data_IF_838350681629
#
_entry.id   IF_838350681629
#
_cell.length_a   1.000
_cell.length_b   1.000
_cell.length_c   1.000
_cell.angle_alpha   90.00
_cell.angle_beta   90.00
_cell.angle_gamma   90.00
#
_symmetry.space_group_name_H-M   'P 1'
#
loop_
_entity.id
_entity.type
_entity.pdbx_description
1 polymer ?
#
# COMPACT_ATOMS: atom_id res chain seq x y z
N UNK A 1 19.13 -58.73 -0.87
CA UNK A 1 18.00 -57.67 -1.22
C UNK A 1 18.04 -55.91 -0.89
N UNK A 2 18.33 -56.10 -2.72
CA UNK A 2 18.66 -54.00 -2.09
C UNK A 2 17.22 -53.55 -2.40
N UNK A 3 17.21 -52.32 -1.16
CA UNK A 3 16.01 -51.58 -0.73
C UNK A 3 15.97 -50.66 -2.10
N UNK A 4 15.36 -50.09 -2.73
CA UNK A 4 14.75 -49.10 -3.66
C UNK A 4 14.35 -47.95 -3.21
N UNK A 5 15.19 -46.90 -3.18
CA UNK A 5 15.18 -45.13 -2.65
C UNK A 5 13.87 -44.84 -4.10
N UNK A 6 12.60 -45.02 -3.27
CA UNK A 6 11.96 -44.07 -4.13
C UNK A 6 11.84 -42.75 -4.07
N UNK A 7 13.38 -42.24 -5.06
CA UNK A 7 13.16 -40.73 -5.66
C UNK A 7 12.03 -39.96 -6.05
N UNK A 8 11.58 -38.97 -5.15
CA UNK A 8 10.59 -38.23 -5.49
C UNK A 8 10.38 -37.39 -6.30
N UNK A 9 10.26 -37.46 -8.12
CA UNK A 9 10.29 -36.56 -8.80
C UNK A 9 8.72 -35.56 -8.55
N UNK A 10 9.38 -34.52 -8.26
CA UNK A 10 8.38 -33.22 -8.73
C UNK A 10 8.84 -32.72 -9.96
N UNK A 11 7.60 -33.09 -10.74
CA UNK A 11 7.69 -32.89 -12.05
C UNK A 11 6.14 -31.48 -11.49
N UNK A 12 6.00 -30.60 -11.84
CA UNK A 12 5.12 -29.91 -11.96
C UNK A 12 5.41 -28.36 -11.23
N UNK A 13 5.54 -27.11 -12.25
CA UNK A 13 5.66 -25.63 -11.68
C UNK A 13 4.71 -25.15 -11.46
N UNK A 14 3.74 -24.92 -10.34
CA UNK A 14 2.87 -24.53 -10.20
C UNK A 14 3.13 -23.48 -9.12
N UNK A 15 3.34 -22.11 -9.10
CA UNK A 15 3.28 -20.88 -8.50
C UNK A 15 2.17 -20.02 -9.12
N UNK A 16 1.00 -19.81 -7.98
CA UNK A 16 -0.30 -18.49 -8.49
C UNK A 16 0.14 -17.87 -7.59
N UNK A 17 0.28 -17.00 -8.48
CA UNK A 17 0.63 -15.06 -7.67
C UNK A 17 -0.62 -14.67 -8.39
N UNK A 18 -1.08 -14.02 -7.05
CA UNK A 18 -2.35 -13.22 -7.37
C UNK A 18 -2.27 -11.90 -7.97
N UNK A 19 -2.65 -11.32 -9.28
CA UNK A 19 -2.25 -10.04 -9.41
C UNK A 19 -3.23 -8.82 -8.65
N UNK A 20 -2.84 -7.91 -8.05
CA UNK A 20 -3.54 -7.32 -7.35
C UNK A 20 -4.99 -6.18 -7.60
N UNK A 21 -4.53 -5.87 -9.10
CA UNK A 21 -5.33 -5.28 -10.14
C UNK A 21 -6.53 -5.70 -10.45
N UNK A 22 -7.01 -7.17 -10.35
CA UNK A 22 -8.07 -7.85 -10.54
C UNK A 22 -7.91 -8.80 -9.96
N UNK A 23 -8.91 -9.61 -9.21
CA UNK A 23 -9.46 -11.06 -8.92
C UNK A 23 -9.42 -11.81 -9.62
N UNK A 24 -8.31 -11.74 -10.42
CA UNK A 24 -7.96 -13.01 -11.96
C UNK A 24 -6.86 -13.78 -11.75
N UNK A 25 -6.54 -15.17 -12.04
CA UNK A 25 -5.65 -15.32 -12.09
C UNK A 25 -5.27 -15.28 -13.25
N UNK A 26 -3.78 -14.40 -13.42
CA UNK A 26 -2.79 -14.25 -14.50
C UNK A 26 -2.00 -15.83 -14.70
N UNK A 27 -1.95 -16.24 -15.92
CA UNK A 27 -1.19 -17.19 -16.23
C UNK A 27 0.49 -16.80 -16.42
N UNK A 28 1.03 -17.99 -15.45
CA UNK A 28 2.27 -18.34 -15.08
C UNK A 28 3.57 -17.44 -15.82
N UNK A 29 2.95 -17.53 -17.65
CA UNK A 29 3.76 -17.39 -18.26
C UNK A 29 4.11 -15.91 -18.41
N UNK A 30 3.47 -15.24 -18.02
CA UNK A 30 3.84 -13.12 -17.79
C UNK A 30 4.92 -13.00 -16.93
N UNK A 31 5.52 -14.06 -16.21
CA UNK A 31 6.47 -13.42 -15.16
C UNK A 31 7.98 -13.90 -15.50
N UNK A 32 7.49 -14.61 -16.31
CA UNK A 32 9.37 -15.52 -16.79
C UNK A 32 10.35 -14.61 -17.62
N UNK A 33 9.83 -13.44 -17.95
CA UNK A 33 10.49 -12.84 -19.56
C UNK A 33 11.18 -11.43 -18.37
N UNK A 34 11.13 -11.13 -17.16
CA UNK A 34 12.35 -10.07 -16.64
C UNK A 34 13.25 -10.54 -15.63
N UNK A 35 14.55 -10.36 -15.72
CA UNK A 35 15.27 -10.63 -14.88
C UNK A 35 15.54 -8.92 -14.48
N UNK A 36 14.43 -9.18 -13.73
CA UNK A 36 14.26 -7.87 -12.88
C UNK A 36 15.20 -7.93 -11.98
N UNK A 37 15.89 -6.57 -12.31
CA UNK A 37 17.06 -5.83 -11.08
C UNK A 37 16.71 -5.44 -9.92
N UNK A 38 17.01 -5.80 -8.12
CA UNK A 38 16.50 -5.46 -7.21
C UNK A 38 17.69 -4.84 -6.78
N UNK A 39 17.31 -3.84 -5.47
CA UNK A 39 18.41 -3.51 -4.69
C UNK A 39 18.23 -4.70 -3.16
N UNK A 40 19.28 -4.95 -2.73
CA UNK A 40 19.68 -5.84 -1.53
C UNK A 40 20.85 -5.14 -0.77
N UNK A 41 20.58 -4.87 0.15
CA UNK A 41 21.98 -4.56 1.54
C UNK A 41 23.06 -3.62 0.84
N UNK A 42 22.42 -2.52 -0.30
CA UNK A 42 23.70 -1.17 -0.55
C UNK A 42 23.94 -2.01 -2.35
N UNK A 43 23.23 -3.07 -3.14
CA UNK A 43 23.65 -3.51 -3.94
C UNK A 43 22.53 -4.00 -5.01
N UNK A 44 22.86 -4.06 -5.97
CA UNK A 44 21.84 -4.24 -7.54
C UNK A 44 22.20 -5.10 -7.73
N UNK A 45 21.18 -6.35 -7.34
CA UNK A 45 21.16 -8.00 -8.34
C UNK A 45 19.87 -8.00 -8.64
N UNK A 46 20.68 -9.07 -9.99
CA UNK A 46 19.40 -10.13 -10.30
C UNK A 46 18.42 -10.29 -9.47
N UNK A 47 17.29 -10.40 -9.39
CA UNK A 47 16.03 -10.63 -8.53
C UNK A 47 16.28 -12.24 -8.06
N UNK A 48 16.46 -13.14 -8.42
CA UNK A 48 16.30 -14.67 -8.51
C UNK A 48 17.92 -15.04 -7.61
N UNK A 49 18.46 -13.74 -7.51
CA UNK A 49 20.26 -14.49 -6.82
C UNK A 49 20.29 -13.31 -5.49
N UNK A 50 18.99 -13.18 -4.92
CA UNK A 50 18.65 -12.78 -3.95
C UNK A 50 18.43 -13.77 -3.24
N UNK A 51 19.02 -14.01 -1.73
CA UNK A 51 18.70 -14.87 -0.86
C UNK A 51 18.30 -14.15 0.96
N UNK A 52 17.34 -14.61 1.56
CA UNK A 52 16.86 -13.94 2.77
C UNK A 52 17.10 -14.80 3.33
N UNK A 53 18.04 -14.93 4.59
CA UNK A 53 17.92 -15.82 5.76
C UNK A 53 16.97 -16.23 6.59
N UNK A 54 16.58 -17.72 6.60
CA UNK A 54 15.49 -17.55 7.37
C UNK A 54 15.16 -17.19 8.80
N UNK A 55 16.44 -17.11 9.34
CA UNK A 55 16.63 -16.03 10.67
C UNK A 55 16.19 -14.53 10.54
N UNK A 56 15.98 -14.41 9.45
CA UNK A 56 15.48 -12.59 9.34
C UNK A 56 14.24 -12.66 10.31
N UNK A 57 14.38 -11.62 10.93
CA UNK A 57 13.45 -11.01 11.94
C UNK A 57 11.70 -10.25 11.44
N UNK A 58 12.11 -10.23 10.36
CA UNK A 58 11.07 -9.49 9.26
C UNK A 58 10.00 -11.12 8.91
N UNK A 59 10.67 -12.31 8.62
CA UNK A 59 10.49 -13.33 7.94
C UNK A 59 10.03 -14.23 9.46
N UNK A 60 10.53 -14.11 10.44
CA UNK A 60 10.02 -15.06 12.17
C UNK A 60 8.82 -13.83 12.94
N UNK A 61 9.14 -12.18 12.31
CA UNK A 61 8.10 -11.88 13.49
C UNK A 61 7.54 -10.07 12.73
N UNK A 62 7.45 -10.44 11.64
CA UNK A 62 7.13 -9.19 10.97
C UNK A 62 7.59 -8.07 11.19
N UNK A 63 9.00 -8.01 11.83
CA UNK A 63 10.01 -7.13 12.21
C UNK A 63 10.30 -6.07 11.46
N UNK A 64 9.94 -4.91 10.60
CA UNK A 64 10.02 -4.16 9.75
C UNK A 64 8.90 -3.43 9.32
N UNK A 65 9.86 -2.31 8.16
CA UNK A 65 8.47 -1.53 7.90
C UNK A 65 8.96 -1.48 6.35
N UNK A 66 7.68 -1.02 5.46
CA UNK A 66 7.60 -0.64 3.96
C UNK A 66 7.15 0.69 3.44
N UNK A 67 7.85 1.00 2.40
CA UNK A 67 7.26 1.48 1.68
C UNK A 67 6.79 1.12 -0.03
N UNK A 68 5.90 2.02 -0.34
CA UNK A 68 5.86 2.16 -1.79
C UNK A 68 5.28 3.45 -2.45
N UNK A 69 6.40 3.85 -3.51
CA UNK A 69 6.21 4.71 -4.47
C UNK A 69 5.76 4.73 -6.09
N UNK A 70 4.85 5.81 -6.40
CA UNK A 70 4.89 5.71 -7.87
C UNK A 70 5.77 6.32 -8.02
N UNK A 71 6.03 6.26 -9.66
CA UNK A 71 6.59 6.52 -11.03
C UNK A 71 6.11 7.09 -11.87
N UNK A 72 6.03 8.64 -11.90
CA UNK A 72 4.71 8.78 -13.30
C UNK A 72 5.06 9.18 -14.32
N UNK A 73 5.79 8.33 -14.98
CA UNK A 73 6.49 8.55 -16.58
C UNK A 73 7.22 9.67 -16.71
N UNK A 74 8.24 9.93 -15.47
CA UNK A 74 9.48 10.99 -15.51
C UNK A 74 9.60 11.35 -14.08
N UNK A 75 8.58 11.26 -13.14
CA UNK A 75 8.80 11.58 -11.70
C UNK A 75 8.40 10.81 -10.79
N UNK A 76 8.74 10.50 -9.48
CA UNK A 76 8.13 10.48 -8.19
C UNK A 76 7.46 11.21 -7.58
N UNK A 77 5.78 11.36 -7.36
CA UNK A 77 5.29 12.68 -6.86
C UNK A 77 5.64 12.24 -4.84
N UNK A 78 5.75 13.23 -4.57
CA UNK A 78 5.82 13.36 -2.98
C UNK A 78 6.67 12.30 -2.69
N UNK A 79 7.88 11.91 -3.13
CA UNK A 79 8.95 11.62 -2.58
C UNK A 79 9.31 11.43 -1.45
N UNK A 80 9.24 13.15 -1.23
CA UNK A 80 9.80 13.51 0.26
C UNK A 80 8.80 13.21 1.15
N UNK A 81 7.49 12.97 1.26
CA UNK A 81 6.80 12.90 2.37
C UNK A 81 6.94 10.96 2.52
N UNK A 82 6.79 10.25 1.33
CA UNK A 82 7.36 8.91 1.35
C UNK A 82 8.70 8.60 2.21
N UNK A 83 9.80 9.52 2.22
CA UNK A 83 11.21 9.62 2.75
C UNK A 83 10.91 9.76 4.22
N UNK A 84 10.08 10.65 4.76
CA UNK A 84 9.76 11.04 5.81
C UNK A 84 9.06 10.27 7.25
N UNK A 85 8.23 8.98 5.98
CA UNK A 85 7.00 8.59 6.87
C UNK A 85 7.92 7.32 6.78
N UNK A 86 8.93 6.74 5.88
CA UNK A 86 10.17 5.69 6.40
C UNK A 86 10.82 5.98 8.07
N UNK A 87 11.45 7.32 7.46
CA UNK A 87 11.69 7.37 8.73
C UNK A 87 11.80 7.18 9.84
N UNK A 88 10.46 7.81 10.03
CA UNK A 88 9.33 7.62 10.83
C UNK A 88 9.11 6.10 11.53
N UNK A 89 8.22 5.64 10.70
CA UNK A 89 8.49 3.86 11.08
C UNK A 89 9.44 3.05 11.47
N UNK A 90 10.67 3.66 10.86
CA UNK A 90 12.15 2.88 11.32
C UNK A 90 12.26 3.71 12.77
N UNK A 91 11.96 4.32 13.05
CA UNK A 91 12.40 5.14 14.68
C UNK A 91 11.37 4.43 15.93
N UNK A 92 10.42 4.21 15.05
CA UNK A 92 9.11 3.96 16.28
C UNK A 92 8.90 2.48 16.12
N UNK A 93 9.90 1.53 14.87
CA UNK A 93 10.06 0.00 15.47
C UNK A 93 12.07 0.22 16.40
N UNK A 94 12.36 1.14 16.57
CA UNK A 94 13.87 1.27 16.67
C UNK A 94 14.95 0.48 15.85
N UNK A 95 14.66 0.28 14.44
CA UNK A 95 15.63 0.08 13.40
C UNK A 95 16.25 0.82 12.92
N UNK A 96 17.44 1.01 13.77
CA UNK A 96 18.65 1.84 12.86
C UNK A 96 18.81 1.18 11.80
N UNK A 97 18.72 1.97 10.74
CA UNK A 97 19.00 1.77 9.04
C UNK A 97 19.27 3.02 8.60
N UNK A 98 20.59 3.13 8.32
CA UNK A 98 21.64 4.40 7.91
C UNK A 98 21.63 5.05 7.17
N UNK A 99 21.14 3.92 5.97
CA UNK A 99 20.87 4.26 4.05
C UNK A 99 19.48 4.74 3.94
N UNK A 100 18.44 5.27 5.33
CA UNK A 100 17.25 5.71 4.74
C UNK A 100 16.90 6.95 4.04
N UNK A 101 18.57 7.36 3.76
CA UNK A 101 18.38 8.57 2.95
C UNK A 101 18.95 8.51 0.96
N UNK A 102 18.81 7.22 1.47
CA UNK A 102 19.16 6.72 -0.17
C UNK A 102 18.05 6.01 -1.13
N UNK A 103 17.11 5.81 0.15
CA UNK A 103 15.53 5.45 -0.71
C UNK A 103 15.34 6.04 -2.23
N UNK A 104 15.12 7.95 -2.61
CA UNK A 104 14.78 8.59 -3.40
C UNK A 104 15.75 7.78 -4.37
N UNK A 105 17.05 7.55 -4.34
CA UNK A 105 18.03 7.52 -5.51
C UNK A 105 17.99 6.11 -5.52
N UNK A 106 17.93 5.06 -4.46
CA UNK A 106 17.70 3.47 -5.10
C UNK A 106 16.33 3.34 -6.17
N UNK A 107 15.14 4.06 -5.34
CA UNK A 107 14.22 4.24 -6.19
C UNK A 107 14.27 4.87 -7.91
N UNK A 108 14.87 5.72 -8.05
CA UNK A 108 15.93 6.03 -9.69
C UNK A 108 16.02 5.36 -10.27
N UNK A 109 16.98 4.58 -9.72
CA UNK A 109 17.97 3.51 -9.82
C UNK A 109 17.46 2.34 -10.93
N UNK A 110 16.85 1.68 -9.72
CA UNK A 110 16.10 0.48 -10.09
C UNK A 110 14.21 1.24 -11.32
N UNK A 111 14.08 2.51 -11.68
CA UNK A 111 13.37 3.01 -12.65
C UNK A 111 13.86 2.28 -13.45
N UNK A 112 15.38 3.19 -13.73
CA UNK A 112 16.26 3.06 -14.99
C UNK A 112 16.60 1.66 -15.23
N UNK A 113 17.35 1.20 -14.77
CA UNK A 113 18.11 -0.44 -15.03
C UNK A 113 16.72 -1.08 -15.42
N UNK A 114 15.65 -0.95 -14.89
CA UNK A 114 14.35 -2.01 -15.40
C UNK A 114 13.62 -1.30 -16.26
N UNK A 115 14.31 -0.26 -17.05
CA UNK A 115 13.32 0.42 -18.10
C UNK A 115 12.45 0.57 -18.16
N UNK A 116 11.72 1.69 -16.65
CA UNK A 116 10.54 1.40 -16.89
C UNK A 116 10.47 3.46 -16.86
N UNK A 117 11.47 4.39 -17.14
CA UNK A 117 11.22 5.24 -17.07
C UNK A 117 9.99 6.15 -17.76
N UNK A 118 9.46 5.55 -18.70
CA UNK A 118 8.06 5.93 -20.12
C UNK A 118 7.16 5.38 -19.56
N UNK A 119 6.81 4.57 -18.59
CA UNK A 119 5.44 4.17 -18.49
C UNK A 119 5.60 4.33 -16.86
N UNK A 120 4.30 4.26 -16.02
CA UNK A 120 3.99 4.17 -15.05
C UNK A 120 4.45 2.97 -14.46
N UNK A 121 4.97 3.52 -13.44
CA UNK A 121 5.78 2.06 -12.36
C UNK A 121 5.40 2.43 -11.19
N UNK A 122 6.00 1.19 -9.99
CA UNK A 122 5.41 1.36 -8.41
C UNK A 122 7.46 1.09 -8.08
N UNK A 123 7.86 1.20 -6.74
CA UNK A 123 8.66 1.27 -6.64
C UNK A 123 8.24 0.78 -4.59
N UNK A 124 8.43 -0.54 -4.47
CA UNK A 124 8.62 -1.44 -3.64
C UNK A 124 9.97 -1.04 -2.42
N UNK A 125 10.13 -0.81 -0.89
CA UNK A 125 10.98 -0.83 -0.46
C UNK A 125 10.79 -1.69 1.19
N UNK A 126 11.40 -2.56 1.44
CA UNK A 126 11.43 -3.13 2.67
C UNK A 126 12.47 -3.06 3.77
N UNK A 127 12.03 -2.84 4.86
CA UNK A 127 13.56 -2.61 5.79
C UNK A 127 13.11 -3.36 7.00
N UNK A 128 14.01 -4.71 7.21
CA UNK A 128 14.07 -5.29 8.52
C UNK A 128 14.43 -5.21 9.39
N UNK A 129 14.64 -5.40 10.39
CA UNK A 129 15.62 -5.59 11.96
C UNK A 129 17.17 -6.51 11.50
N UNK A 130 16.59 -7.41 10.54
CA UNK A 130 17.63 -8.34 10.04
C UNK A 130 17.56 -9.61 10.69
N UNK A 131 18.86 -10.57 10.24
CA UNK A 131 18.33 -12.01 10.70
C UNK A 131 19.89 -12.45 12.00
N UNK A 132 18.85 -12.87 13.08
CA UNK A 132 19.31 -13.40 14.26
C UNK A 132 18.53 -14.25 14.65
N UNK A 133 19.85 -15.35 15.58
CA UNK A 133 18.57 -16.31 16.61
C UNK A 133 17.40 -15.82 16.88
N UNK A 134 16.54 -16.95 16.43
CA UNK A 134 15.14 -16.44 17.30
C UNK A 134 14.73 -15.95 18.65
N UNK A 135 14.41 -14.98 18.58
CA UNK A 135 14.32 -14.40 20.72
C UNK A 135 13.32 -13.25 19.93
N UNK A 136 12.58 -13.09 21.34
CA UNK A 136 11.65 -11.90 21.35
C UNK A 136 12.41 -10.74 21.37
N UNK A 137 13.03 -10.90 22.44
CA UNK A 137 13.86 -9.51 22.80
C UNK A 137 15.08 -9.26 21.62
N UNK A 138 14.98 -7.88 21.23
CA UNK A 138 16.17 -7.79 20.02
C UNK A 138 17.91 -8.02 20.48
N UNK A 139 18.08 -8.20 19.38
CA UNK A 139 19.55 -9.03 18.94
C UNK A 139 20.55 -7.66 19.77
N UNK A 140 21.52 -8.41 20.54
CA UNK A 140 22.25 -8.01 21.44
C UNK A 140 23.64 -8.42 20.74
N UNK A 141 24.75 -8.03 20.30
CA UNK A 141 24.59 -6.58 19.33
C UNK A 141 23.87 -6.62 18.53
N UNK A 142 23.33 -5.22 18.37
CA UNK A 142 22.07 -4.85 16.82
C UNK A 142 23.16 -5.40 15.94
N UNK A 143 22.04 -6.47 15.18
CA UNK A 143 22.58 -6.67 13.49
C UNK A 143 22.59 -5.87 12.59
N UNK A 144 22.49 -5.73 11.79
CA UNK A 144 22.54 -5.08 10.22
C UNK A 144 20.73 -5.30 9.81
N UNK A 145 20.18 -4.36 9.54
CA UNK A 145 18.94 -4.45 9.01
C UNK A 145 19.31 -5.02 7.25
N UNK A 146 18.11 -6.02 6.91
CA UNK A 146 17.91 -6.18 5.53
C UNK A 146 16.93 -5.47 4.52
N UNK A 147 17.64 -4.80 3.77
CA UNK A 147 16.66 -3.40 2.96
C UNK A 147 16.77 -4.31 1.72
N UNK A 148 15.56 -4.67 1.06
CA UNK A 148 15.14 -4.89 0.02
C UNK A 148 14.43 -4.00 -0.65
N UNK A 149 14.29 -3.45 -2.42
CA UNK A 149 13.77 -2.57 -2.93
C UNK A 149 13.53 -3.51 -4.38
N UNK A 150 12.94 -3.58 -5.12
CA UNK A 150 12.02 -3.34 -6.80
C UNK A 150 11.02 -2.67 -6.91
N UNK A 151 11.57 -2.64 -8.39
CA UNK A 151 10.54 -1.53 -9.11
C UNK A 151 9.74 -2.69 -10.25
N UNK A 152 8.55 -2.68 -10.52
CA UNK A 152 7.69 -3.31 -11.69
C UNK A 152 6.49 -1.84 -12.61
N UNK A 153 6.74 -2.25 -13.42
CA UNK A 153 5.39 -1.73 -14.44
C UNK A 153 4.12 -1.30 -13.79
N UNK A 154 3.11 -0.34 -13.89
CA UNK A 154 2.05 -0.71 -13.41
C UNK A 154 1.14 0.04 -13.30
N UNK A 155 -0.51 -0.46 -14.47
CA UNK A 155 -1.37 0.06 -14.55
C UNK A 155 -2.17 0.16 -13.95
N UNK A 156 -2.88 2.02 -13.81
CA UNK A 156 -3.96 1.88 -12.96
C UNK A 156 -5.26 1.79 -13.46
N UNK A 157 -6.15 1.09 -12.65
CA UNK A 157 -7.43 0.98 -12.81
C UNK A 157 -8.60 2.33 -13.15
N UNK A 158 -7.91 2.83 -14.26
CA UNK A 158 -9.00 3.54 -14.64
C UNK A 158 -10.49 3.59 -14.19
N UNK A 159 -10.85 2.66 -15.05
CA UNK A 159 -12.35 2.03 -14.95
C UNK A 159 -13.04 2.36 -13.25
N UNK A 160 -12.17 2.03 -12.36
CA UNK A 160 -12.34 1.97 -10.83
C UNK A 160 -12.43 3.50 -10.45
N UNK A 161 -11.55 3.94 -10.99
CA UNK A 161 -11.48 6.08 -10.42
C UNK A 161 -12.67 6.40 -11.16
N UNK A 162 -13.20 6.06 -12.64
CA UNK A 162 -14.33 6.88 -13.43
C UNK A 162 -15.54 6.15 -12.47
N UNK A 163 -16.24 5.01 -12.29
CA UNK A 163 -17.14 4.71 -12.14
C UNK A 163 -17.46 3.88 -10.95
N UNK A 164 -15.99 4.79 -9.85
CA UNK A 164 -16.43 4.01 -8.39
C UNK A 164 -16.13 2.65 -8.13
N UNK A 165 -15.95 2.21 -6.78
CA UNK A 165 -16.26 1.06 -6.33
C UNK A 165 -17.16 0.54 -4.80
N UNK A 166 -17.28 -0.77 -5.12
CA UNK A 166 -17.68 -1.26 -3.84
C UNK A 166 -17.20 -1.75 -3.11
N UNK A 167 -17.71 -1.17 -1.83
CA UNK A 167 -16.49 -1.82 -0.28
C UNK A 167 -16.90 -2.30 0.59
N UNK A 168 -16.35 -3.50 1.44
CA UNK A 168 -17.15 -4.17 2.61
C UNK A 168 -16.77 -3.10 3.73
N UNK A 169 -18.00 -3.26 4.69
CA UNK A 169 -17.37 -2.61 6.17
C UNK A 169 -17.19 -4.14 7.32
N UNK A 170 -16.00 -4.50 7.91
CA UNK A 170 -15.58 -5.22 8.80
C UNK A 170 -14.85 -4.64 10.00
N UNK A 171 -15.21 -5.36 11.25
CA UNK A 171 -14.74 -5.10 12.60
C UNK A 171 -13.00 -5.05 12.56
N UNK A 172 -12.05 -3.48 12.93
CA UNK A 172 -11.11 -3.74 12.99
C UNK A 172 -10.47 -4.48 13.63
N UNK A 173 -9.73 -5.58 13.45
CA UNK A 173 -8.92 -6.66 14.10
C UNK A 173 -6.95 -6.24 13.98
N UNK A 174 -7.27 -5.38 13.67
CA UNK A 174 -5.79 -4.84 13.24
C UNK A 174 -4.58 -4.55 14.89
N UNK A 175 -3.61 -4.27 14.84
CA UNK A 175 -2.82 -3.97 16.29
C UNK A 175 -3.25 -2.38 16.32
N UNK A 176 -3.12 -2.35 17.52
CA UNK A 176 -3.49 -0.77 17.89
C UNK A 176 -2.41 0.65 17.76
N UNK A 177 -1.32 0.05 16.35
CA UNK A 177 0.02 0.83 15.95
C UNK A 177 -0.13 0.51 14.51
N UNK A 178 -1.04 1.07 13.89
CA UNK A 178 -1.69 1.14 12.38
C UNK A 178 -0.89 2.45 11.88
N UNK A 179 -0.44 3.57 12.32
CA UNK A 179 0.25 4.54 12.15
C UNK A 179 1.63 4.35 12.01
N UNK A 180 2.19 3.12 12.02
CA UNK A 180 3.62 2.80 11.81
C UNK A 180 3.43 1.28 10.69
N UNK A 181 4.18 2.30 9.33
CA UNK A 181 4.30 1.62 7.93
C UNK A 181 4.66 0.37 8.04
N UNK A 182 4.39 -0.56 9.19
CA UNK A 182 4.68 -1.76 9.42
C UNK A 182 4.84 -3.28 8.28
N UNK A 183 5.39 -4.27 8.26
CA UNK A 183 4.80 -5.19 7.62
C UNK A 183 3.79 -6.35 8.33
N UNK A 184 3.51 -6.04 9.24
CA UNK A 184 2.59 -7.03 10.08
C UNK A 184 0.69 -6.44 9.61
N UNK A 185 0.78 -7.15 8.40
CA UNK A 185 -0.15 -7.15 7.67
C UNK A 185 -1.45 -8.14 7.93
N UNK A 186 -1.10 -8.87 8.31
CA UNK A 186 -2.13 -10.48 7.87
C UNK A 186 -3.35 -9.95 8.56
N UNK A 187 -3.84 -9.36 9.14
CA UNK A 187 -5.55 -8.97 9.24
C UNK A 187 -5.65 -7.75 8.31
N UNK A 188 -4.69 -7.12 7.66
CA UNK A 188 -5.10 -6.39 6.17
C UNK A 188 -5.56 -7.27 5.26
N UNK A 189 -4.30 -8.50 4.97
CA UNK A 189 -4.61 -9.29 3.94
C UNK A 189 -5.63 -10.40 4.19
N UNK A 190 -6.32 -10.59 5.00
CA UNK A 190 -7.32 -11.81 5.21
C UNK A 190 -8.47 -10.99 5.34
N UNK A 191 -8.35 -9.57 5.66
CA UNK A 191 -9.30 -8.49 5.41
C UNK A 191 -9.73 -8.57 4.08
N UNK A 192 -9.07 -8.01 3.18
CA UNK A 192 -8.93 -7.54 1.77
C UNK A 192 -9.49 -8.88 0.80
N UNK A 193 -8.57 -9.96 1.36
CA UNK A 193 -9.27 -11.05 0.39
C UNK A 193 -10.42 -11.67 0.90
N UNK A 194 -11.38 -11.57 1.66
CA UNK A 194 -12.37 -11.52 1.81
C UNK A 194 -13.49 -10.59 1.32
N UNK A 195 -12.83 -9.59 1.05
CA UNK A 195 -13.24 -8.24 0.13
C UNK A 195 -13.49 -8.56 -1.53
N UNK A 196 -12.52 -9.22 -1.55
CA UNK A 196 -12.33 -10.13 -3.12
C UNK A 196 -13.16 -11.00 -3.53
N UNK A 197 -13.11 -11.74 -2.32
CA UNK A 197 -14.11 -13.22 -2.74
C UNK A 197 -15.47 -13.03 -3.01
N UNK A 198 -15.72 -11.42 -2.14
CA UNK A 198 -17.57 -11.09 -1.96
C UNK A 198 -17.58 -10.40 -3.60
N UNK A 199 -16.69 -9.48 -4.83
CA UNK A 199 -16.68 -9.28 -5.71
C UNK A 199 -16.29 -8.10 -5.51
N UNK A 200 -16.36 -7.37 -4.02
CA UNK A 200 -15.37 -5.93 -3.62
C UNK A 200 -14.62 -5.02 -3.68
N UNK A 201 -13.44 -4.44 -3.98
CA UNK A 201 -12.29 -3.94 -4.25
C UNK A 201 -11.76 -3.12 -2.90
N UNK A 202 -12.09 -3.31 -2.07
CA UNK A 202 -11.42 -2.56 -0.47
C UNK A 202 -12.53 -3.17 0.33
N UNK A 203 -11.93 -3.29 1.86
CA UNK A 203 -12.48 -3.46 2.79
C UNK A 203 -12.47 -2.77 3.89
N UNK A 204 -13.27 -1.84 4.40
CA UNK A 204 -12.90 -0.77 5.10
C UNK A 204 -13.26 -0.75 6.87
N UNK A 205 -12.20 -0.68 7.50
CA UNK A 205 -12.45 -1.23 8.74
C UNK A 205 -13.17 -0.64 9.77
N UNK A 206 -13.72 -0.71 11.06
CA UNK A 206 -14.60 -0.44 11.97
C UNK A 206 -14.10 -0.78 13.47
N UNK A 207 -13.66 0.28 14.03
CA UNK A 207 -13.04 0.02 15.33
C UNK A 207 -14.29 0.79 16.73
N UNK A 208 -14.88 -0.50 17.21
CA UNK A 208 -15.67 0.83 18.33
C UNK A 208 -16.83 1.38 18.13
N UNK A 209 -17.44 1.02 16.74
CA UNK A 209 -18.21 1.62 15.84
C UNK A 209 -17.89 3.18 14.99
N UNK A 210 -16.52 2.74 14.95
CA UNK A 210 -16.15 4.29 14.61
C UNK A 210 -15.21 3.79 13.75
N UNK A 211 -15.21 4.43 12.20
CA UNK A 211 -14.52 3.81 11.01
C UNK A 211 -12.85 4.28 11.00
N UNK A 212 -12.12 3.96 10.60
CA UNK A 212 -10.81 3.70 10.55
C UNK A 212 -10.55 4.20 9.38
N UNK A 213 -10.23 3.66 8.28
CA UNK A 213 -9.18 3.49 7.11
C UNK A 213 -9.71 2.28 6.44
N UNK A 214 -8.92 1.96 5.04
CA UNK A 214 -9.09 0.67 4.42
C UNK A 214 -8.25 -0.47 4.70
N UNK A 215 -7.65 -1.46 4.11
CA UNK A 215 -7.04 -2.69 4.37
C UNK A 215 -5.53 -2.19 4.39
N UNK A 216 -5.64 -1.43 3.06
CA UNK A 216 -4.35 -0.70 2.20
C UNK A 216 -4.59 0.77 1.65
N UNK A 217 -5.74 1.46 2.29
CA UNK A 217 -6.34 2.70 1.80
C UNK A 217 -6.39 3.76 3.53
N UNK A 218 -6.62 5.06 2.88
CA UNK A 218 -7.53 5.82 4.07
C UNK A 218 -8.94 6.34 3.34
N UNK A 219 -9.90 6.73 4.20
CA UNK A 219 -11.09 6.45 3.71
C UNK A 219 -11.50 8.29 4.16
N UNK A 220 -12.42 9.00 2.64
CA UNK A 220 -13.05 10.05 3.18
C UNK A 220 -14.40 9.91 2.74
N UNK A 221 -15.03 10.95 2.91
CA UNK A 221 -16.48 11.26 3.54
C UNK A 221 -17.40 12.51 2.89
N UNK A 222 -17.99 12.67 2.20
CA UNK A 222 -18.63 14.01 2.31
C UNK A 222 -20.14 14.06 2.50
N UNK A 223 -20.28 14.82 3.92
CA UNK A 223 -21.64 14.77 4.53
C UNK A 223 -22.02 16.48 4.75
N UNK A 224 -23.12 17.02 4.44
CA UNK A 224 -23.29 18.32 3.92
C UNK A 224 -22.52 19.34 3.37
N UNK A 225 -21.64 18.96 2.61
CA UNK A 225 -20.97 19.61 1.94
C UNK A 225 -19.44 19.83 2.44
N UNK A 226 -19.32 19.10 3.98
CA UNK A 226 -18.11 19.02 4.05
C UNK A 226 -17.30 17.65 4.36
N UNK A 227 -15.76 17.56 3.78
CA UNK A 227 -15.13 16.34 3.82
C UNK A 227 -14.51 15.84 5.12
N UNK A 228 -15.34 14.78 5.42
CA UNK A 228 -14.54 14.33 7.04
C UNK A 228 -13.50 12.90 6.24
N UNK A 229 -12.44 13.30 7.61
CA UNK A 229 -11.36 11.60 7.33
C UNK A 229 -10.91 11.55 9.04
N UNK A 230 -10.76 10.28 9.12
CA UNK A 230 -10.54 10.28 10.81
C UNK A 230 -9.11 11.13 10.88
N UNK A 231 -9.16 11.64 11.81
CA UNK A 231 -7.91 11.89 12.54
C UNK A 231 -6.63 11.23 12.66
N UNK A 232 -5.38 12.01 12.49
CA UNK A 232 -4.60 11.56 12.72
C UNK A 232 -4.07 10.35 14.36
N UNK A 233 -3.93 9.42 14.13
CA UNK A 233 -3.76 8.56 15.77
C UNK A 233 -2.94 7.42 15.44
N UNK A 234 -2.83 6.51 16.03
CA UNK A 234 -2.49 4.93 16.31
C UNK A 234 -3.42 4.18 15.68
N UNK A 235 -4.38 4.76 14.91
CA UNK A 235 -5.80 3.42 14.58
C UNK A 235 -5.62 3.86 12.50
N UNK A 236 -4.76 4.47 12.35
CA UNK A 236 -4.91 4.79 10.93
C UNK A 236 -3.48 5.05 10.81
N UNK A 237 -2.76 5.11 8.90
CA UNK A 237 -1.84 5.48 9.05
C UNK A 237 -1.91 6.84 8.31
N UNK A 238 -0.51 7.69 8.60
CA UNK A 238 -0.91 8.61 8.25
C UNK A 238 -0.16 8.93 6.66
N UNK A 239 -1.45 8.82 5.75
CA UNK A 239 -0.96 8.71 3.71
C UNK A 239 -0.59 9.86 3.80
N UNK A 240 0.57 9.80 2.49
CA UNK A 240 1.07 10.66 1.70
C UNK A 240 -0.05 11.21 0.50
N UNK A 241 -0.96 10.59 0.01
CA UNK A 241 -1.88 10.91 -0.84
C UNK A 241 -3.19 11.40 0.38
N UNK A 242 -3.15 10.97 1.27
CA UNK A 242 -4.21 11.63 2.28
C UNK A 242 -4.02 13.11 2.54
N UNK A 243 -2.88 13.06 2.86
CA UNK A 243 -2.38 14.38 3.10
C UNK A 243 -2.20 15.38 1.92
N UNK A 244 -2.08 15.07 0.78
CA UNK A 244 -1.81 15.81 -0.61
C UNK A 244 -3.72 15.92 -0.80
N UNK A 245 -4.47 15.56 -0.59
CA UNK A 245 -5.79 15.33 -1.06
C UNK A 245 -6.21 16.40 -0.13
N UNK A 246 -5.93 16.40 1.49
CA UNK A 246 -6.44 17.39 2.51
C UNK A 246 -6.16 18.93 2.08
N UNK A 247 -4.68 19.23 1.17
CA UNK A 247 -3.78 20.30 0.43
C UNK A 247 -4.78 20.77 -0.24
N UNK A 248 -5.36 19.75 -1.24
CA UNK A 248 -6.13 20.30 -2.39
C UNK A 248 -7.21 20.91 -1.69
N UNK A 249 -8.36 19.94 -0.92
CA UNK A 249 -9.61 20.27 -0.58
C UNK A 249 -9.64 21.49 -0.01
N UNK A 250 -8.37 22.22 0.82
CA UNK A 250 -8.23 23.15 1.57
C UNK A 250 -7.86 24.42 0.86
N UNK A 251 -7.33 23.94 -0.36
CA UNK A 251 -7.06 25.38 -1.56
C UNK A 251 -8.26 25.59 -2.51
N UNK A 252 -8.97 24.39 -2.67
CA UNK A 252 -10.50 24.58 -3.24
C UNK A 252 -11.31 24.90 -2.22
N UNK A 253 -11.32 25.81 -0.83
CA UNK A 253 -12.68 25.96 -0.03
C UNK A 253 -13.27 25.06 0.47
N UNK A 254 -12.78 23.73 0.57
CA UNK A 254 -13.87 22.49 1.15
C UNK A 254 -13.83 22.60 2.34
N UNK A 255 -14.63 23.17 3.09
CA UNK A 255 -14.86 22.83 4.59
C UNK A 255 -13.94 21.19 5.03
N UNK A 256 -13.59 21.14 6.01
CA UNK A 256 -12.45 20.12 6.44
C UNK A 256 -12.93 19.31 7.65
N UNK A 257 -12.82 18.41 7.54
CA UNK A 257 -12.83 18.38 9.29
C UNK A 257 -11.99 17.08 9.83
N UNK A 258 -11.48 16.66 10.26
CA UNK A 258 -10.39 15.17 10.68
C UNK A 258 -10.79 15.08 11.93
N UNK A 259 -12.01 14.35 11.75
CA UNK A 259 -12.84 13.92 13.03
C UNK A 259 -13.61 12.83 12.10
N UNK A 260 -13.36 11.20 12.96
CA UNK A 260 -13.71 9.97 12.70
C UNK A 260 -15.01 9.82 12.46
N UNK A 261 -15.69 9.45 11.35
CA UNK A 261 -17.26 9.19 11.44
C UNK A 261 -17.97 7.97 11.95
N UNK A 262 -18.65 7.88 12.57
CA UNK A 262 -19.14 7.06 13.25
C UNK A 262 -20.32 6.16 12.14
N UNK A 263 -20.28 4.53 12.17
CA UNK A 263 -21.10 3.82 11.09
C UNK A 263 -22.41 3.88 11.36
N UNK A 264 -22.95 4.53 12.58
CA UNK A 264 -24.39 4.74 12.21
C UNK A 264 -24.60 6.10 11.31
N UNK A 265 -23.86 6.78 11.13
CA UNK A 265 -23.80 8.33 10.45
C UNK A 265 -23.52 7.65 8.65
N UNK A 266 -23.15 6.37 8.23
CA UNK A 266 -23.05 6.47 7.16
C UNK A 266 -24.33 6.46 6.23
N UNK A 267 -25.37 6.25 6.86
CA UNK A 267 -27.01 6.60 6.20
C UNK A 267 -27.03 8.08 5.51
N UNK A 268 -26.09 9.27 6.07
CA UNK A 268 -26.01 10.89 5.48
C UNK A 268 -24.72 10.67 4.87
N UNK A 269 -24.01 9.74 4.37
CA UNK A 269 -22.86 10.49 3.43
C UNK A 269 -22.93 10.48 1.84
N UNK A 270 -23.12 11.27 1.37
CA UNK A 270 -23.32 11.57 0.19
C UNK A 270 -22.31 11.22 -0.79
N UNK A 271 -21.03 11.17 -0.31
CA UNK A 271 -19.92 10.51 -1.17
C UNK A 271 -18.61 9.95 -0.21
N UNK A 272 -18.14 9.18 -0.91
CA UNK A 272 -16.78 8.89 -0.22
C UNK A 272 -15.78 8.72 -1.30
N UNK A 273 -14.43 8.07 -1.08
CA UNK A 273 -13.66 7.93 -2.19
C UNK A 273 -12.25 7.26 -0.60
N UNK A 274 -11.80 6.80 -1.35
CA UNK A 274 -10.48 5.80 -0.84
C UNK A 274 -9.14 6.55 -1.46
N UNK A 275 -8.28 6.33 -1.08
CA UNK A 275 -6.75 7.03 -1.37
C UNK A 275 -5.83 5.98 -0.90
N UNK A 276 -4.89 5.84 -1.82
CA UNK A 276 -3.37 5.71 -1.44
C UNK A 276 -2.75 5.37 -2.79
N UNK A 277 -1.27 5.09 -2.60
CA UNK A 277 -0.61 5.66 -3.87
C UNK A 277 -0.96 5.08 -5.08
N UNK A 278 -1.45 3.44 -5.26
CA UNK A 278 -1.54 3.10 -6.41
C UNK A 278 -3.33 3.26 -7.19
N UNK A 279 -4.18 3.67 -6.06
CA UNK A 279 -5.40 4.27 -6.40
C UNK A 279 -5.40 5.94 -6.47
N UNK A 280 -4.70 6.50 -6.06
CA UNK A 280 -5.07 8.16 -5.72
C UNK A 280 -6.14 8.16 -5.17
N UNK A 281 -7.08 9.24 -5.92
CA UNK A 281 -8.06 9.22 -5.64
C UNK A 281 -9.38 8.27 -5.88
N UNK A 282 -9.87 6.78 -5.58
CA UNK A 282 -11.08 6.13 -6.16
C UNK A 282 -12.40 5.92 -4.85
N UNK A 283 -13.48 6.92 -5.99
CA UNK A 283 -14.70 7.03 -5.54
C UNK A 283 -15.50 5.66 -4.70
N UNK A 284 -16.40 5.36 -3.84
CA UNK A 284 -16.73 4.66 -3.12
C UNK A 284 -18.26 4.69 -3.75
N UNK A 285 -19.10 3.98 -3.77
CA UNK A 285 -20.39 4.11 -3.97
C UNK A 285 -21.32 3.32 -3.41
N UNK A 286 -20.90 2.22 -3.15
CA UNK A 286 -21.60 1.31 -2.23
C UNK A 286 -20.90 1.47 -1.01
N UNK A 287 -20.77 1.06 0.12
CA UNK A 287 -20.29 0.98 1.84
C UNK A 287 -21.19 0.42 2.56
N UNK A 288 -20.44 -1.33 2.79
CA UNK A 288 -20.93 -2.06 3.48
C UNK A 288 -22.83 -2.79 3.37
N UNK A 289 -23.33 -2.69 1.71
CA UNK A 289 -24.15 -2.88 1.16
C UNK A 289 -24.96 -1.66 1.03
N UNK A 290 -24.31 -0.36 1.70
CA UNK A 290 -25.47 0.82 1.00
C UNK A 290 -24.69 1.69 0.37
N UNK A 291 -25.61 1.58 -0.47
CA UNK A 291 -25.37 2.71 -1.97
C UNK A 291 -25.27 4.53 -1.01
N UNK A 292 -24.23 5.14 -1.42
CA UNK A 292 -23.78 6.28 -1.11
C UNK A 292 -24.65 7.04 -2.40
N UNK A 293 -25.33 7.98 -1.74
CA UNK A 293 -26.01 9.66 -2.45
C UNK A 293 -26.53 8.55 -3.98
N UNK A 294 -26.26 9.00 -4.96
CA UNK A 294 -26.92 8.02 -6.33
C UNK A 294 -26.65 7.05 -6.84
N UNK A 295 -25.18 6.55 -6.12
CA UNK A 295 -24.86 5.37 -6.23
C UNK A 295 -23.74 5.59 -7.66
N UNK A 296 -23.33 6.83 -7.65
CA UNK A 296 -22.05 7.19 -9.20
C UNK A 296 -21.38 8.46 -8.04
N UNK A 297 -19.97 8.71 -8.51
CA UNK A 297 -19.00 9.54 -7.98
C UNK A 297 -19.39 10.99 -8.25
N UNK A 298 -19.46 11.73 -6.81
CA UNK A 298 -20.48 12.36 -6.67
C UNK A 298 -19.52 14.00 -6.92
N UNK A 299 -19.54 15.28 -6.54
CA UNK A 299 -18.84 16.58 -7.69
C UNK A 299 -17.88 16.72 -6.98
N UNK A 300 -17.56 16.66 -5.16
CA UNK A 300 -16.39 16.83 -4.43
C UNK A 300 -15.81 15.98 -4.91
N UNK A 301 -15.77 14.75 -4.93
CA UNK A 301 -15.05 13.63 -5.19
C UNK A 301 -14.07 14.25 -6.72
N UNK A 302 -14.76 14.41 -7.54
CA UNK A 302 -14.49 14.55 -9.07
C UNK A 302 -13.86 15.54 -9.00
N UNK A 303 -13.92 16.43 -8.51
CA UNK A 303 -13.28 17.90 -8.22
C UNK A 303 -12.03 17.84 -7.74
N UNK A 304 -11.78 17.09 -6.89
CA UNK A 304 -10.49 16.59 -6.00
C UNK A 304 -9.96 15.67 -6.79
N UNK A 305 -10.66 14.75 -7.54
CA UNK A 305 -9.75 13.90 -8.27
C UNK A 305 -9.09 14.89 -9.84
N UNK A 306 -10.04 15.47 -10.47
CA UNK A 306 -9.28 16.71 -11.05
C UNK A 306 -8.10 17.13 -10.95
N UNK A 307 -8.27 17.87 -9.51
CA UNK A 307 -7.50 18.82 -8.89
C UNK A 307 -6.01 18.18 -9.03
N UNK A 308 -6.00 17.00 -8.47
CA UNK A 308 -4.69 15.79 -8.16
C UNK A 308 -4.35 15.28 -9.72
N UNK A 309 -5.19 15.08 -10.41
CA UNK A 309 -4.12 14.44 -11.84
C UNK A 309 -4.09 15.94 -12.57
N UNK A 310 -4.44 17.53 -12.46
CA UNK A 310 -3.61 18.53 -13.07
C UNK A 310 -3.03 18.87 -12.27
N UNK A 311 -2.09 18.62 -10.95
CA UNK A 311 -1.23 18.49 -10.24
C UNK A 311 0.19 17.40 -10.89
N UNK A 312 -0.67 16.61 -11.16
CA UNK A 312 0.27 15.51 -11.61
C UNK A 312 0.64 15.33 -12.91
N UNK A 313 0.20 16.34 -13.47
CA UNK A 313 0.60 16.94 -15.07
C UNK A 313 1.35 17.86 -15.01
N UNK A 314 1.09 19.23 -14.58
CA UNK A 314 1.70 20.20 -13.90
C UNK A 314 3.46 20.01 -13.37
N UNK A 315 3.78 18.85 -13.17
CA UNK A 315 4.69 17.88 -12.61
C UNK A 315 5.32 17.35 -13.52
N UNK A 316 4.77 17.05 -14.70
CA UNK A 316 5.11 16.13 -15.71
C UNK A 316 5.57 17.08 -17.27
N UNK A 317 5.69 18.35 -17.22
CA UNK A 317 5.86 19.21 -17.59
C UNK A 317 5.46 19.74 -18.78
#
# INVERSE_FOLDING_TARGET
>A
MPTQEAGLKLSGKYAIFVDYSHCAIAPLTLYLNYMETAYFNGKLLPRENITISPDDRGFLFADGVYEVTRWYEGFFYDMNSHQTRLKRSLRELRINWSDADLFPSVANELIKINKLENQHAMVYLQVTRGASRRSHSFPKPEVTPTAYSYAWGFTPDTKAMESGIKVMLKEDIRWSRCDIKSIALLPNTLSFQEACENGLKECIFVRNGVITEGSHSNIFFVIDGTLYTHPESNHILSGVTRKNILRIAEGEGIRIREEAVQENRIRFVKEAFISNTSSEVTPVIELGGNTLGDGVPGPVTKMIQNKFNLEIKALKG
#
